data_IF_003131787324
#
_entry.id   IF_003131787324
#
_cell.length_a   1.000
_cell.length_b   1.000
_cell.length_c   1.000
_cell.angle_alpha   90.00
_cell.angle_beta   90.00
_cell.angle_gamma   90.00
#
_symmetry.space_group_name_H-M   'P 1'
#
loop_
_entity.id
_entity.type
_entity.pdbx_description
1 polymer ?
#
# COMPACT_ATOMS: atom_id res chain seq x y z
N UNK A 1 8.06 18.52 2.82
CA UNK A 1 8.57 19.45 2.43
C UNK A 1 7.69 20.94 1.67
N UNK A 2 6.74 20.22 0.84
CA UNK A 2 5.70 21.54 0.66
C UNK A 2 5.01 22.80 1.79
N UNK A 3 4.39 21.61 2.44
CA UNK A 3 4.10 22.45 3.81
C UNK A 3 5.10 23.39 4.25
N UNK A 4 6.12 23.25 4.59
CA UNK A 4 7.76 23.91 5.41
C UNK A 4 7.82 25.16 3.99
N UNK A 5 8.08 24.91 2.95
CA UNK A 5 8.47 25.44 1.81
C UNK A 5 7.27 26.58 1.27
N UNK A 6 5.79 26.56 2.03
CA UNK A 6 4.81 27.07 1.78
C UNK A 6 4.36 28.46 2.77
N UNK A 7 4.34 27.43 4.08
CA UNK A 7 3.89 27.69 5.24
C UNK A 7 4.63 28.91 6.23
N UNK A 8 6.26 28.10 6.43
CA UNK A 8 7.26 28.75 6.27
C UNK A 8 7.65 27.77 8.18
N UNK A 9 6.56 27.09 7.90
CA UNK A 9 5.97 26.57 9.64
C UNK A 9 7.16 25.93 10.52
N UNK A 10 8.31 26.42 11.40
CA UNK A 10 9.22 25.84 11.72
C UNK A 10 8.84 24.28 12.57
N UNK A 11 7.37 24.01 12.66
CA UNK A 11 7.19 22.43 13.71
C UNK A 11 7.88 21.79 12.33
N UNK A 12 7.10 21.64 10.98
CA UNK A 12 7.29 20.84 10.09
C UNK A 12 8.49 20.01 9.93
N UNK A 13 9.64 20.67 10.16
CA UNK A 13 11.39 19.75 10.18
C UNK A 13 11.30 18.99 10.95
N UNK A 14 10.97 19.22 12.25
CA UNK A 14 11.21 18.04 13.24
C UNK A 14 10.23 17.00 13.30
N UNK A 15 9.05 17.24 13.04
CA UNK A 15 7.94 16.26 12.55
C UNK A 15 8.24 15.56 11.60
N UNK A 16 8.88 16.23 10.28
CA UNK A 16 9.45 15.04 9.66
C UNK A 16 10.34 14.34 9.90
N UNK A 17 11.16 14.60 10.99
CA UNK A 17 12.44 13.98 10.95
C UNK A 17 11.89 12.69 12.34
N UNK A 18 10.64 13.20 13.35
CA UNK A 18 9.79 11.82 14.13
C UNK A 18 9.55 10.93 13.08
N UNK A 19 8.64 11.51 11.92
CA UNK A 19 7.60 10.01 11.64
C UNK A 19 8.95 9.38 10.29
N UNK A 20 10.04 10.00 10.00
CA UNK A 20 10.96 9.15 9.83
C UNK A 20 11.48 8.44 10.94
N UNK A 21 12.20 8.66 11.93
CA UNK A 21 12.80 8.13 13.12
C UNK A 21 11.95 7.04 12.99
N UNK A 22 10.96 7.05 13.57
CA UNK A 22 9.48 5.43 14.33
C UNK A 22 10.43 4.25 13.02
N UNK A 23 10.23 4.78 11.80
CA UNK A 23 11.27 3.35 10.96
C UNK A 23 12.02 2.75 12.04
N UNK A 24 13.25 3.63 12.51
CA UNK A 24 14.28 2.79 13.02
C UNK A 24 13.94 2.36 14.66
N UNK A 25 12.91 3.24 15.03
CA UNK A 25 12.51 2.61 16.17
C UNK A 25 11.89 2.00 16.59
N UNK A 26 11.49 1.75 15.62
CA UNK A 26 9.86 0.22 15.65
C UNK A 26 10.69 -1.02 14.74
N UNK A 27 11.69 -0.70 14.28
CA UNK A 27 12.52 -2.14 13.65
C UNK A 27 12.43 -3.01 14.60
N UNK A 28 12.02 -4.81 15.10
CA UNK A 28 12.07 -5.76 15.69
C UNK A 28 13.78 -6.18 15.92
N UNK A 29 14.69 -6.37 16.60
CA UNK A 29 15.61 -6.47 16.74
C UNK A 29 15.60 -7.68 16.18
N UNK A 30 17.46 -8.17 15.74
CA UNK A 30 17.12 -9.70 15.61
C UNK A 30 16.91 -10.95 16.18
N UNK A 31 16.39 -11.99 16.01
CA UNK A 31 16.72 -12.54 14.95
C UNK A 31 15.82 -12.55 13.77
N UNK A 32 14.23 -11.54 14.19
CA UNK A 32 13.19 -11.75 13.14
C UNK A 32 13.19 -9.77 12.57
N UNK A 33 13.91 -9.76 12.34
CA UNK A 33 14.47 -7.95 11.96
C UNK A 33 13.34 -7.17 10.86
N UNK A 34 12.49 -7.32 11.56
CA UNK A 34 10.86 -7.09 10.59
C UNK A 34 9.85 -5.88 11.31
N UNK A 35 9.12 -5.49 10.41
CA UNK A 35 8.12 -4.64 11.32
C UNK A 35 6.60 -5.50 10.91
N UNK A 36 5.44 -4.85 11.43
CA UNK A 36 4.35 -5.22 11.87
C UNK A 36 3.40 -3.81 10.90
N UNK A 37 2.16 -4.58 10.41
CA UNK A 37 1.49 -3.83 9.58
C UNK A 37 0.80 -2.43 10.48
N UNK A 38 1.07 -2.65 12.13
CA UNK A 38 0.50 -1.47 12.56
C UNK A 38 1.23 -1.41 14.13
N UNK A 39 1.13 -0.32 14.41
CA UNK A 39 2.08 -0.25 15.98
C UNK A 39 1.01 0.89 17.34
N UNK A 40 0.74 0.32 18.17
CA UNK A 40 -0.04 1.19 19.71
C UNK A 40 0.93 2.25 19.61
N UNK A 41 0.20 3.15 19.54
CA UNK A 41 1.05 5.12 19.84
C UNK A 41 1.40 5.01 21.12
N UNK A 42 1.47 4.39 22.26
CA UNK A 42 1.47 4.56 23.66
C UNK A 42 2.61 3.85 23.43
N UNK A 43 3.34 2.81 23.28
CA UNK A 43 4.16 2.45 23.39
C UNK A 43 5.05 1.78 22.27
N UNK A 44 4.62 1.85 20.95
CA UNK A 44 4.93 1.31 19.78
C UNK A 44 5.07 0.11 19.66
N UNK A 45 4.54 -0.57 20.73
CA UNK A 45 4.57 -2.18 20.30
C UNK A 45 3.34 -2.41 19.13
N UNK A 46 3.80 -3.63 18.88
CA UNK A 46 3.04 -4.03 18.10
C UNK A 46 1.82 -4.62 17.84
N UNK A 47 0.57 -4.45 17.27
CA UNK A 47 -0.98 -4.42 17.47
C UNK A 47 -1.62 -5.25 15.89
N UNK A 48 -2.40 -6.17 16.30
CA UNK A 48 -3.33 -6.78 15.22
C UNK A 48 -4.21 -5.13 15.12
N UNK A 49 -4.92 -5.56 13.64
CA UNK A 49 -5.72 -4.59 13.32
C UNK A 49 -7.45 -4.94 13.03
N UNK A 50 -7.27 -5.00 11.64
CA UNK A 50 -8.59 -6.17 11.20
C UNK A 50 -8.64 -7.71 11.85
N UNK A 51 -9.59 -7.86 11.57
CA UNK A 51 -10.17 -9.39 12.37
C UNK A 51 -9.04 -10.90 11.58
N UNK A 52 -8.61 -10.31 10.22
CA UNK A 52 -8.00 -11.13 9.59
C UNK A 52 -6.66 -10.30 9.27
N UNK A 53 -6.11 -9.75 10.07
CA UNK A 53 -4.75 -9.11 10.60
C UNK A 53 -4.33 -9.28 12.04
N UNK A 54 -4.12 -10.86 11.95
CA UNK A 54 -3.14 -10.69 13.62
C UNK A 54 -2.13 -10.33 13.81
N UNK A 55 -1.28 -10.19 15.13
CA UNK A 55 -0.42 -9.64 15.79
C UNK A 55 0.49 -10.57 14.96
N UNK A 56 1.50 -9.99 13.64
CA UNK A 56 2.01 -10.70 13.32
C UNK A 56 3.41 -10.29 12.47
N UNK A 57 4.42 -10.36 12.44
CA UNK A 57 5.37 -9.78 11.75
C UNK A 57 5.24 -9.98 9.76
N UNK A 58 5.34 -8.91 9.20
CA UNK A 58 4.91 -8.82 7.96
C UNK A 58 5.84 -8.87 6.72
N UNK A 59 6.17 -9.21 5.95
CA UNK A 59 7.30 -9.54 4.76
C UNK A 59 7.03 -7.90 3.82
N UNK A 60 5.87 -7.49 3.43
CA UNK A 60 5.95 -6.78 2.26
C UNK A 60 6.34 -5.27 3.05
N UNK A 61 5.85 -5.50 4.40
CA UNK A 61 5.61 -4.29 5.09
C UNK A 61 6.96 -3.75 5.73
N UNK A 62 8.06 -5.14 5.94
CA UNK A 62 9.59 -4.96 6.24
C UNK A 62 10.28 -4.10 4.92
N UNK A 63 9.79 -5.25 3.85
CA UNK A 63 10.54 -4.08 2.16
C UNK A 63 10.08 -3.16 2.42
N UNK A 64 9.18 -3.01 2.72
CA UNK A 64 8.90 -1.48 2.28
C UNK A 64 9.23 -0.69 3.01
N UNK A 65 9.34 -0.81 4.39
CA UNK A 65 9.82 -0.39 5.37
C UNK A 65 11.73 -0.15 5.06
N UNK A 66 12.01 -1.17 4.77
CA UNK A 66 13.55 -1.18 4.52
C UNK A 66 13.57 0.08 3.06
N UNK A 67 12.96 -0.39 1.82
CA UNK A 67 12.78 0.39 0.66
C UNK A 67 12.76 1.84 1.47
N UNK A 68 11.97 2.06 2.23
CA UNK A 68 11.44 3.79 2.75
C UNK A 68 12.85 4.18 4.02
N UNK A 69 12.93 3.29 4.35
CA UNK A 69 14.12 4.01 5.00
C UNK A 69 16.10 4.04 4.16
N UNK A 70 16.19 3.79 2.94
CA UNK A 70 16.92 4.00 1.74
C UNK A 70 16.70 5.29 1.21
N UNK A 71 15.35 5.61 1.02
CA UNK A 71 14.47 6.97 0.51
C UNK A 71 14.90 7.63 1.63
N UNK A 72 14.44 7.64 2.87
CA UNK A 72 15.16 8.53 4.01
C UNK A 72 16.64 9.01 4.27
N UNK A 73 17.61 8.05 3.69
CA UNK A 73 19.14 8.30 3.22
C UNK A 73 19.46 9.24 2.91
N UNK A 74 18.00 8.74 1.17
CA UNK A 74 18.59 9.54 0.18
C UNK A 74 18.15 11.21 0.63
N UNK A 75 17.14 11.17 1.34
CA UNK A 75 16.68 12.30 1.38
C UNK A 75 17.44 13.61 2.36
N UNK A 76 18.23 12.69 3.37
CA UNK A 76 19.20 13.06 4.50
C UNK A 76 20.40 13.35 4.29
N UNK A 77 20.86 12.27 3.74
CA UNK A 77 22.45 11.52 3.85
C UNK A 77 22.55 10.83 5.27
N UNK A 78 21.68 10.67 6.20
CA UNK A 78 21.90 10.50 8.06
C UNK A 78 21.65 9.07 7.31
N UNK A 79 23.24 8.18 7.94
CA UNK A 79 23.80 7.11 8.00
C UNK A 79 22.84 6.22 8.79
N UNK A 80 22.35 6.48 10.06
CA UNK A 80 21.25 5.86 10.59
C UNK A 80 20.13 5.24 9.82
N UNK A 81 19.51 6.11 8.57
CA UNK A 81 18.69 5.02 8.18
C UNK A 81 18.90 3.96 7.26
N UNK A 82 20.33 3.74 6.87
CA UNK A 82 20.76 2.33 6.24
C UNK A 82 21.29 1.41 7.31
N UNK A 83 22.00 1.95 8.44
CA UNK A 83 22.22 1.30 9.62
C UNK A 83 21.58 -0.14 9.88
N UNK A 84 20.37 -0.23 9.63
CA UNK A 84 19.97 -2.11 9.97
C UNK A 84 18.94 -2.21 9.56
N UNK A 85 19.00 -1.92 7.83
CA UNK A 85 18.48 -2.27 6.56
C UNK A 85 19.01 -3.53 6.50
N UNK A 86 20.26 -4.06 6.38
CA UNK A 86 20.65 -5.41 5.91
C UNK A 86 20.35 -6.65 6.83
N UNK A 87 19.58 -6.47 8.17
CA UNK A 87 19.35 -7.18 9.15
C UNK A 87 17.77 -7.39 8.86
N UNK A 88 17.23 -6.36 8.11
CA UNK A 88 15.72 -6.95 7.67
C UNK A 88 15.85 -7.18 6.15
N UNK A 89 16.56 -7.13 5.30
CA UNK A 89 16.93 -7.77 4.33
C UNK A 89 17.66 -9.53 4.14
N UNK A 90 18.21 -9.27 5.13
CA UNK A 90 18.56 -11.19 5.83
C UNK A 90 17.53 -11.46 6.41
N UNK A 91 16.91 -11.00 7.18
CA UNK A 91 15.20 -11.29 7.52
C UNK A 91 14.60 -11.68 6.74
N UNK A 92 14.35 -11.05 5.25
CA UNK A 92 13.04 -11.38 4.52
C UNK A 92 13.87 -12.99 3.46
N UNK A 93 15.24 -12.68 3.47
CA UNK A 93 16.02 -14.02 3.05
C UNK A 93 15.61 -15.12 3.90
N UNK A 94 15.75 -15.51 4.99
CA UNK A 94 15.78 -16.24 6.12
C UNK A 94 14.18 -17.04 6.06
N UNK A 95 12.96 -15.89 5.49
CA UNK A 95 11.47 -16.39 5.46
C UNK A 95 10.94 -16.35 4.40
N UNK A 96 11.43 -16.69 3.72
CA UNK A 96 11.09 -16.80 1.93
C UNK A 96 10.86 -18.37 1.66
N UNK A 97 9.56 -18.45 1.04
CA UNK A 97 9.16 -19.65 0.48
C UNK A 97 10.14 -20.46 -0.17
N UNK A 98 10.16 -21.81 0.11
CA UNK A 98 11.21 -22.67 -0.57
C UNK A 98 11.36 -22.62 -2.00
N UNK A 99 9.86 -22.50 -2.89
CA UNK A 99 10.09 -22.11 -3.91
C UNK A 99 9.09 -21.25 -3.99
N UNK A 100 9.02 -20.13 -5.19
CA UNK A 100 7.85 -19.39 -5.75
C UNK A 100 7.02 -19.90 -5.61
N UNK A 101 5.78 -19.11 -5.49
CA UNK A 101 4.37 -19.66 -6.43
C UNK A 101 4.50 -19.59 -7.60
N UNK A 102 3.36 -20.78 -8.32
CA UNK A 102 3.35 -20.19 -9.83
C UNK A 102 2.51 -18.96 -10.03
N UNK A 103 2.44 -18.05 -9.33
CA UNK A 103 1.97 -16.28 -9.92
C UNK A 103 3.19 -15.78 -8.98
N UNK A 104 4.26 -16.08 -9.00
CA UNK A 104 5.29 -15.28 -8.55
C UNK A 104 6.06 -14.71 -7.04
N UNK A 105 5.05 -15.12 -6.18
CA UNK A 105 4.91 -14.33 -5.11
C UNK A 105 5.89 -15.90 -4.02
N UNK A 106 6.48 -14.51 -3.68
CA UNK A 106 8.22 -15.91 -2.97
C UNK A 106 8.12 -15.96 -1.60
N UNK A 107 6.97 -15.25 -0.61
CA UNK A 107 7.08 -14.90 1.24
C UNK A 107 5.46 -15.50 1.49
N UNK A 108 5.43 -15.49 2.93
CA UNK A 108 3.87 -15.54 3.32
C UNK A 108 3.70 -14.14 3.69
N UNK A 109 2.62 -13.59 3.59
CA UNK A 109 2.10 -12.47 4.41
C UNK A 109 2.84 -11.74 5.83
N UNK A 110 2.28 -13.27 6.72
CA UNK A 110 2.48 -12.90 8.13
C UNK A 110 3.23 -14.19 8.89
N UNK A 111 4.14 -13.89 9.27
CA UNK A 111 5.04 -14.67 10.60
C UNK A 111 4.58 -14.58 11.80
N UNK A 112 4.63 -15.53 12.64
CA UNK A 112 4.44 -15.39 14.20
C UNK A 112 5.90 -15.20 14.41
N UNK A 113 5.69 -14.48 15.78
CA UNK A 113 6.45 -13.51 16.45
C UNK A 113 6.92 -14.76 17.54
N UNK A 114 8.51 -14.50 17.44
CA UNK A 114 9.58 -15.72 17.77
C UNK A 114 9.75 -16.88 17.10
N UNK A 115 9.04 -17.48 16.20
CA UNK A 115 9.47 -18.47 15.53
C UNK A 115 9.45 -18.79 14.02
N UNK A 116 8.69 -17.68 13.35
CA UNK A 116 9.40 -17.59 12.05
C UNK A 116 8.53 -18.04 10.96
N UNK A 117 7.35 -18.78 12.06
CA UNK A 117 6.18 -19.63 11.32
C UNK A 117 5.42 -18.94 10.61
N UNK A 118 4.97 -19.06 9.30
CA UNK A 118 4.19 -18.95 8.47
C UNK A 118 2.67 -18.97 9.34
N UNK A 119 2.10 -17.84 9.06
CA UNK A 119 0.40 -17.71 9.74
C UNK A 119 -0.57 -17.10 8.38
N UNK A 120 -1.25 -18.46 8.03
CA UNK A 120 -2.16 -18.44 6.97
C UNK A 120 -3.82 -18.01 7.31
N UNK A 121 -4.43 -16.79 6.80
CA UNK A 121 -5.74 -16.60 7.08
C UNK A 121 -6.78 -17.28 6.00
N UNK A 122 -7.49 -17.57 6.93
CA UNK A 122 -8.91 -18.08 6.27
C UNK A 122 -10.19 -17.54 6.93
N UNK A 123 -11.10 -17.87 6.60
CA UNK A 123 -12.67 -17.52 6.83
C UNK A 123 -13.30 -18.74 7.05
N UNK A 124 -14.25 -18.33 8.05
CA UNK A 124 -15.52 -19.77 7.94
C UNK A 124 -16.85 -18.50 8.61
N UNK A 125 -17.88 -19.50 8.54
CA UNK A 125 -19.35 -18.88 8.39
C UNK A 125 -19.55 -17.54 7.02
N UNK A 126 -20.79 -17.24 6.52
CA UNK A 126 -21.41 -16.55 6.04
C UNK A 126 -21.35 -14.85 5.88
N UNK A 127 -21.04 -14.51 6.90
CA UNK A 127 -21.34 -12.81 7.03
C UNK A 127 -20.62 -12.46 8.38
N UNK A 128 -21.04 -10.83 8.63
CA UNK A 128 -20.32 -10.63 9.70
C UNK A 128 -20.84 -10.92 11.41
N UNK A 129 -21.85 -11.42 11.11
CA UNK A 129 -22.49 -11.81 12.46
C UNK A 129 -22.12 -13.10 12.64
N UNK A 130 -22.31 -14.22 11.65
CA UNK A 130 -21.94 -15.33 12.22
C UNK A 130 -20.66 -16.18 11.41
N UNK A 131 -19.61 -15.51 10.92
CA UNK A 131 -18.45 -15.87 10.55
C UNK A 131 -17.36 -15.15 11.02
N UNK A 132 -15.86 -15.79 10.75
CA UNK A 132 -15.24 -15.60 11.58
C UNK A 132 -14.14 -15.83 10.78
N UNK A 133 -12.82 -15.12 11.17
CA UNK A 133 -11.57 -15.22 10.53
C UNK A 133 -10.66 -15.96 11.53
N UNK A 134 -9.85 -16.77 11.10
CA UNK A 134 -8.82 -17.40 11.89
C UNK A 134 -7.54 -17.50 11.51
N UNK A 135 -6.29 -17.66 11.83
CA UNK A 135 -5.02 -18.22 11.60
C UNK A 135 -4.47 -19.46 11.40
N UNK A 136 -3.68 -20.18 10.76
CA UNK A 136 -3.10 -21.13 11.43
C UNK A 136 -1.75 -21.50 10.24
N UNK A 137 -1.06 -22.87 10.76
CA UNK A 137 -0.14 -23.32 9.37
C UNK A 137 -0.41 -23.69 7.98
N UNK A 138 -1.50 -23.53 7.28
CA UNK A 138 -1.92 -24.28 6.42
C UNK A 138 -2.20 -23.44 5.45
N UNK A 139 -1.34 -23.65 4.46
CA UNK A 139 -0.89 -22.49 3.57
C UNK A 139 -2.42 -22.67 1.89
N UNK A 140 -3.24 -23.92 2.08
CA UNK A 140 -4.50 -23.90 1.41
C UNK A 140 -5.33 -23.14 1.52
N UNK A 141 -6.44 -23.11 1.06
CA UNK A 141 -7.90 -22.57 0.97
C UNK A 141 -7.47 -21.10 1.96
N UNK A 142 -6.48 -20.59 1.64
CA UNK A 142 -6.32 -19.25 2.00
C UNK A 142 -7.63 -17.67 1.88
N UNK A 143 -7.89 -17.04 2.19
CA UNK A 143 -8.46 -15.76 1.84
C UNK A 143 -8.38 -15.29 0.57
N UNK A 144 -9.39 -15.41 -0.30
CA UNK A 144 -9.39 -14.53 -1.38
C UNK A 144 -9.12 -13.49 -1.35
N UNK A 145 -9.71 -12.66 -0.33
CA UNK A 145 -9.72 -10.99 -0.89
C UNK A 145 -8.30 -10.80 -0.10
N UNK A 146 -7.74 -10.91 0.83
CA UNK A 146 -6.43 -10.14 1.09
C UNK A 146 -5.00 -11.40 0.72
N UNK A 147 -4.45 -11.51 0.01
CA UNK A 147 -3.63 -12.22 -0.05
C UNK A 147 -2.78 -12.77 1.13
N UNK A 148 -2.58 -13.98 1.18
CA UNK A 148 -1.79 -14.95 2.34
C UNK A 148 -0.31 -14.40 1.80
N UNK A 149 0.37 -14.60 0.65
CA UNK A 149 1.47 -14.77 -0.15
C UNK A 149 1.77 -12.97 -0.30
N UNK A 150 2.98 -12.51 -0.71
CA UNK A 150 3.54 -11.43 -1.27
C UNK A 150 4.74 -11.57 -2.38
N UNK A 151 5.13 -10.99 -3.24
CA UNK A 151 6.54 -10.64 -3.67
C UNK A 151 7.01 -9.78 -3.03
N UNK A 152 7.83 -10.32 -2.66
CA UNK A 152 9.33 -9.66 -2.78
C UNK A 152 10.28 -9.56 -3.53
N UNK A 153 11.32 -8.13 -4.36
CA UNK A 153 12.07 -8.07 -4.70
C UNK A 153 13.31 -7.86 -4.02
N UNK A 154 13.94 -9.01 -3.78
CA UNK A 154 14.64 -8.93 -2.28
C UNK A 154 15.87 -8.56 -3.30
N UNK A 155 16.60 -8.79 -4.54
CA UNK A 155 17.45 -8.72 -5.20
C UNK A 155 17.81 -6.96 -5.48
N UNK A 156 16.85 -6.45 -5.78
CA UNK A 156 16.28 -5.33 -6.64
C UNK A 156 16.66 -4.38 -5.09
N UNK A 157 16.01 -5.15 -3.72
CA UNK A 157 16.85 -4.06 -2.76
C UNK A 157 18.11 -4.19 -1.93
N UNK A 158 18.44 -5.37 -2.36
CA UNK A 158 20.08 -5.33 -1.93
C UNK A 158 21.01 -4.48 -3.16
N UNK A 159 20.31 -4.69 -4.02
CA UNK A 159 21.66 -3.95 -5.08
C UNK A 159 21.19 -2.28 -4.52
N UNK A 160 20.10 -1.79 -4.50
CA UNK A 160 19.78 -0.42 -3.53
C UNK A 160 20.90 -0.30 -2.54
N UNK A 161 20.37 -1.40 -1.73
CA UNK A 161 21.35 -0.83 -0.60
C UNK A 161 22.79 -0.65 -0.50
N UNK A 162 23.00 -1.46 -1.63
CA UNK A 162 24.83 -1.54 -1.97
C UNK A 162 25.30 -0.55 -2.56
N UNK A 163 24.48 0.44 -3.36
CA UNK A 163 24.92 1.31 -4.55
C UNK A 163 24.48 2.60 -3.59
N UNK A 164 23.58 3.19 -2.84
CA UNK A 164 23.79 3.93 -1.68
C UNK A 164 24.69 3.98 -0.32
N UNK A 165 25.11 2.62 -0.02
CA UNK A 165 26.00 2.53 1.08
C UNK A 165 27.46 3.06 0.46
N UNK A 166 27.76 2.57 -0.94
CA UNK A 166 28.61 3.19 -1.60
C UNK A 166 28.72 4.81 -2.50
N UNK A 167 27.58 5.29 -2.16
CA UNK A 167 27.82 6.97 -2.66
C UNK A 167 27.83 7.57 -0.97
N UNK A 168 28.68 9.06 -1.12
CA UNK A 168 28.88 9.73 -0.04
C UNK A 168 27.73 10.34 0.19
N UNK A 169 27.48 10.63 1.99
CA UNK A 169 25.79 11.06 2.18
C UNK A 169 25.86 12.33 2.06
N UNK A 170 26.61 13.35 0.85
CA UNK A 170 26.74 14.83 0.92
C UNK A 170 26.07 14.62 -0.68
N UNK A 171 26.49 13.63 -1.24
CA UNK A 171 26.18 13.78 -2.51
C UNK A 171 24.72 13.03 -2.58
N UNK A 172 24.51 12.23 -2.14
CA UNK A 172 23.16 11.25 -2.09
C UNK A 172 21.93 12.56 -1.86
N UNK A 173 22.00 13.13 -1.16
CA UNK A 173 21.43 14.37 -0.53
C UNK A 173 21.63 15.57 -1.39
N UNK A 174 22.13 15.69 -1.93
CA UNK A 174 22.69 17.08 -3.09
C UNK A 174 21.13 17.72 -3.43
N UNK A 175 20.20 16.80 -3.73
CA UNK A 175 18.70 17.51 -4.40
C UNK A 175 17.41 16.92 -3.51
N UNK A 176 17.86 17.07 -2.18
CA UNK A 176 17.18 16.87 -1.55
C UNK A 176 15.97 17.85 -1.55
N UNK A 177 15.07 17.35 -1.64
CA UNK A 177 13.58 18.67 -1.42
C UNK A 177 13.41 19.00 0.27
N UNK A 178 13.94 18.54 0.98
CA UNK A 178 13.87 18.88 2.44
C UNK A 178 15.21 20.21 2.79
N UNK A 179 16.25 20.59 1.98
CA UNK A 179 17.03 21.43 1.57
C UNK A 179 17.05 22.55 0.99
N UNK A 180 16.43 21.99 -0.10
CA UNK A 180 15.92 22.83 -1.52
C UNK A 180 14.94 23.68 -1.09
N UNK A 181 14.82 25.05 -1.52
CA UNK A 181 14.31 26.31 -1.50
C UNK A 181 13.79 26.43 -3.16
N UNK A 182 12.60 26.11 -3.41
CA UNK A 182 12.49 26.95 -4.66
C UNK A 182 10.84 27.25 -5.47
N UNK A 183 10.56 27.76 -6.32
CA UNK A 183 9.16 27.66 -6.00
C UNK A 183 8.46 26.34 -6.41
N UNK A 184 7.00 26.17 -5.62
CA UNK A 184 6.57 25.00 -6.19
C UNK A 184 5.86 25.10 -7.54
N UNK A 185 5.10 24.05 -8.06
CA UNK A 185 4.80 24.00 -9.38
C UNK A 185 3.34 24.49 -8.78
N UNK A 186 2.86 25.14 -9.71
CA UNK A 186 1.32 25.98 -10.19
C UNK A 186 0.39 24.92 -9.69
N UNK A 187 0.53 23.55 -9.99
CA UNK A 187 -0.35 22.60 -10.02
C UNK A 187 0.54 21.36 -9.48
N UNK A 188 -0.02 20.21 -8.96
CA UNK A 188 0.52 19.36 -8.32
C UNK A 188 -0.31 17.97 -8.98
N UNK A 189 -1.15 18.02 -9.64
CA UNK A 189 -1.16 17.03 -10.61
C UNK A 189 -0.77 16.83 -11.76
N UNK A 190 0.13 17.33 -12.36
CA UNK A 190 0.63 17.06 -13.52
C UNK A 190 2.07 16.61 -13.38
N UNK A 191 2.49 15.56 -12.13
CA UNK A 191 3.51 14.73 -11.76
C UNK A 191 3.07 13.63 -11.52
N UNK A 192 4.13 12.69 -11.36
CA UNK A 192 3.86 11.36 -11.09
C UNK A 192 2.62 10.85 -10.34
N UNK A 193 2.02 10.44 -10.61
CA UNK A 193 0.47 10.46 -9.76
C UNK A 193 0.26 8.60 -9.38
N UNK A 194 -0.49 8.56 -8.32
CA UNK A 194 -0.84 7.19 -8.48
C UNK A 194 -2.01 6.89 -8.25
N UNK A 195 -2.88 6.27 -8.68
CA UNK A 195 -4.81 6.27 -8.54
C UNK A 195 -5.24 4.72 -7.95
N UNK A 196 -5.90 4.76 -7.42
CA UNK A 196 -6.41 3.05 -6.42
C UNK A 196 -7.81 3.32 -6.15
N UNK A 197 -8.77 2.75 -6.71
CA UNK A 197 -9.67 2.01 -6.99
C UNK A 197 -10.20 0.38 -6.83
N UNK A 198 -11.48 0.10 -7.28
CA UNK A 198 -11.50 -1.11 -7.44
C UNK A 198 -11.79 -1.67 -9.03
N UNK A 199 -11.49 -0.01 -9.44
CA UNK A 199 -11.98 -0.12 -11.55
C UNK A 199 -10.35 -0.22 -11.87
N UNK A 200 -9.47 -0.04 -10.84
CA UNK A 200 -7.76 -0.15 -11.50
C UNK A 200 -6.97 0.78 -10.46
N UNK A 201 -5.64 1.11 -11.02
CA UNK A 201 -4.45 1.65 -9.91
C UNK A 201 -3.16 1.38 -11.13
N UNK A 202 -2.02 1.84 -10.09
CA UNK A 202 -0.89 2.26 -10.65
C UNK A 202 -0.60 3.24 -10.64
N UNK A 203 0.64 3.99 -10.98
CA UNK A 203 1.60 4.59 -10.90
C UNK A 203 1.20 5.06 -12.81
N UNK A 204 1.10 6.67 -12.81
CA UNK A 204 1.14 7.43 -14.31
C UNK A 204 2.19 7.73 -14.51
N UNK A 205 2.90 7.80 -15.53
CA UNK A 205 4.00 9.05 -15.98
C UNK A 205 2.81 10.33 -15.99
N UNK A 206 3.60 11.23 -16.41
CA UNK A 206 3.12 12.73 -16.13
C UNK A 206 1.96 12.50 -17.57
N UNK A 207 1.04 12.85 -17.70
CA UNK A 207 -0.13 12.72 -18.84
C UNK A 207 0.01 14.39 -19.67
N UNK A 208 0.86 14.45 -20.73
CA UNK A 208 1.20 14.92 -21.45
C UNK A 208 -0.53 15.94 -22.32
N UNK A 209 -1.30 16.83 -21.81
CA UNK A 209 -2.01 18.04 -22.87
C UNK A 209 -2.04 17.00 -24.31
N UNK A 210 -2.88 16.42 -25.24
CA UNK A 210 -3.15 16.79 -26.44
C UNK A 210 -4.16 16.80 -26.57
N UNK A 211 -4.33 18.28 -27.34
CA UNK A 211 -6.05 18.92 -27.87
C UNK A 211 -6.82 18.05 -28.38
N UNK A 212 -6.25 17.33 -28.81
CA UNK A 212 -7.69 16.30 -29.50
C UNK A 212 -8.41 15.09 -28.15
N UNK A 213 -7.63 14.50 -27.43
CA UNK A 213 -7.48 13.93 -26.23
C UNK A 213 -8.56 15.28 -25.29
N UNK A 214 -8.35 16.23 -24.69
CA UNK A 214 -8.80 17.65 -24.17
C UNK A 214 -10.16 17.67 -24.82
N UNK A 215 -10.33 18.15 -26.04
CA UNK A 215 -11.50 18.00 -26.50
C UNK A 215 -12.63 17.27 -26.52
N UNK A 216 -12.31 15.40 -26.61
CA UNK A 216 -12.83 14.28 -26.61
C UNK A 216 -13.31 14.29 -24.87
N UNK A 217 -12.37 14.74 -23.78
CA UNK A 217 -12.65 14.66 -22.66
C UNK A 217 -13.73 15.32 -21.90
N UNK A 218 -13.95 16.39 -22.78
CA UNK A 218 -14.87 17.74 -22.16
C UNK A 218 -16.10 17.15 -23.04
N UNK A 219 -15.91 16.66 -23.93
CA UNK A 219 -17.47 16.47 -24.70
C UNK A 219 -17.88 14.81 -24.21
N UNK A 220 -17.09 14.50 -23.58
CA UNK A 220 -17.62 12.73 -23.06
C UNK A 220 -18.00 13.04 -21.71
N UNK A 221 -17.98 14.20 -20.90
CA UNK A 221 -18.94 14.74 -20.13
C UNK A 221 -20.07 14.24 -20.34
N UNK A 222 -20.96 14.05 -18.99
CA UNK A 222 -22.54 13.02 -18.97
C UNK A 222 -22.98 14.75 -18.67
N UNK A 223 -24.27 14.73 -18.90
CA UNK A 223 -25.30 15.77 -18.17
C UNK A 223 -25.06 16.20 -16.50
N UNK A 224 -24.74 15.41 -15.94
CA UNK A 224 -24.20 15.40 -14.61
C UNK A 224 -22.50 16.08 -14.11
N UNK A 225 -21.78 16.30 -15.37
CA UNK A 225 -20.97 16.64 -15.28
C UNK A 225 -19.50 15.25 -14.34
N UNK A 226 -19.75 14.24 -14.78
CA UNK A 226 -18.99 13.06 -14.74
C UNK A 226 -18.42 12.69 -16.08
N UNK A 227 -17.24 11.80 -16.03
CA UNK A 227 -16.98 10.38 -17.08
C UNK A 227 -17.27 9.41 -16.38
N UNK A 228 -18.73 8.76 -16.65
CA UNK A 228 -19.44 7.65 -16.80
C UNK A 228 -18.41 6.08 -17.02
N UNK A 229 -18.37 5.47 -15.91
CA UNK A 229 -17.00 4.65 -15.74
C UNK A 229 -18.01 3.29 -15.20
N UNK A 230 -18.10 2.15 -16.22
CA UNK A 230 -18.42 0.94 -15.38
C UNK A 230 -17.47 0.31 -14.45
N UNK A 231 -18.36 0.49 -13.05
CA UNK A 231 -17.96 0.06 -12.25
C UNK A 231 -17.86 -1.60 -12.12
N UNK A 232 -16.34 -2.10 -11.80
CA UNK A 232 -16.06 -3.54 -12.10
C UNK A 232 -16.53 -4.32 -10.45
N UNK A 233 -16.56 -3.32 -9.60
CA UNK A 233 -16.65 -4.36 -8.41
C UNK A 233 -18.53 -3.39 -7.76
N UNK A 234 -18.90 -4.42 -6.79
CA UNK A 234 -20.11 -4.12 -5.95
C UNK A 234 -20.08 -4.23 -4.49
N UNK A 235 -21.21 -4.15 -4.17
CA UNK A 235 -21.69 -4.44 -2.38
C UNK A 235 -22.68 -5.11 -2.54
N UNK A 236 -23.53 -6.26 -1.93
CA UNK A 236 -24.63 -5.97 -1.48
C UNK A 236 -25.22 -4.85 -0.75
N UNK A 237 -25.95 -4.09 -1.12
CA UNK A 237 -27.09 -3.43 -0.59
C UNK A 237 -27.47 -3.92 0.68
N UNK A 238 -27.14 -2.43 2.12
CA UNK A 238 -27.36 -2.79 3.59
C UNK A 238 -28.93 -3.24 3.42
N UNK A 239 -28.52 -4.34 4.11
CA UNK A 239 -30.55 -4.91 4.24
C UNK A 239 -30.80 -5.37 5.94
N UNK A 240 -30.05 -4.64 6.56
CA UNK A 240 -29.82 -5.14 8.17
C UNK A 240 -29.28 -5.79 8.82
N UNK A 241 -28.83 -6.37 10.05
CA UNK A 241 -28.02 -7.27 10.57
C UNK A 241 -28.28 -8.69 10.05
N UNK A 242 -27.18 -9.06 9.84
CA UNK A 242 -27.49 -11.06 9.57
C UNK A 242 -27.92 -11.49 10.32
N UNK A 243 -28.20 -13.01 10.35
CA UNK A 243 -28.85 -14.00 10.38
C UNK A 243 -27.47 -14.69 11.55
N UNK A 244 -27.92 -15.12 12.81
CA UNK A 244 -27.00 -15.91 13.59
C UNK A 244 -26.80 -17.41 12.99
N UNK A 245 -27.61 -17.86 12.00
CA UNK A 245 -27.20 -18.92 11.66
C UNK A 245 -26.95 -18.59 10.26
N UNK A 246 -25.53 -19.59 9.59
CA UNK A 246 -24.65 -19.02 8.61
C UNK A 246 -25.71 -19.74 7.48
N UNK A 247 -25.50 -19.05 6.47
CA UNK A 247 -26.65 -19.51 5.56
C UNK A 247 -25.22 -20.57 4.65
N UNK A 248 -26.50 -21.86 4.24
CA UNK A 248 -25.54 -23.01 3.85
C UNK A 248 -24.76 -22.44 2.22
N UNK A 249 -23.40 -23.03 2.73
CA UNK A 249 -22.72 -22.98 1.35
C UNK A 249 -20.55 -22.57 1.82
N UNK A 250 -20.32 -22.83 1.19
CA UNK A 250 -18.81 -22.70 1.56
C UNK A 250 -18.10 -21.03 1.30
N UNK A 251 -18.48 -20.43 1.73
CA UNK A 251 -17.61 -19.22 1.84
C UNK A 251 -16.13 -18.63 2.01
N UNK A 252 -15.42 -20.22 2.24
CA UNK A 252 -14.07 -19.82 2.88
C UNK A 252 -13.14 -19.17 2.10
N UNK A 253 -13.58 -18.93 0.86
CA UNK A 253 -12.18 -18.68 -0.47
C UNK A 253 -13.07 -17.69 -1.29
N UNK A 254 -14.42 -17.29 -1.21
CA UNK A 254 -15.13 -16.00 -1.88
C UNK A 254 -15.06 -14.68 -1.77
N UNK A 255 -14.80 -13.95 -2.71
CA UNK A 255 -14.63 -12.54 -1.92
C UNK A 255 -15.80 -11.82 -0.98
N UNK A 256 -16.63 -12.01 -1.06
CA UNK A 256 -18.15 -11.90 -0.31
C UNK A 256 -18.63 -13.22 0.07
N UNK A 257 -19.10 -12.53 1.26
CA UNK A 257 -20.23 -13.38 2.09
C UNK A 257 -21.36 -13.88 1.26
N UNK A 258 -22.65 -13.95 2.34
CA UNK A 258 -24.44 -14.04 1.56
C UNK A 258 -24.43 -12.70 1.12
N UNK A 259 -25.91 -12.79 1.20
CA UNK A 259 -26.66 -11.42 0.69
C UNK A 259 -26.50 -10.36 1.75
N UNK A 260 -25.91 -10.84 2.93
CA UNK A 260 -25.44 -9.78 4.38
C UNK A 260 -24.47 -9.17 4.37
N UNK A 261 -23.57 -9.59 3.53
CA UNK A 261 -22.03 -9.43 3.78
C UNK A 261 -21.81 -7.86 2.52
N UNK A 262 -21.84 -6.91 3.16
CA UNK A 262 -21.60 -5.77 2.32
C UNK A 262 -19.63 -5.33 1.97
N UNK A 263 -19.24 -6.74 2.17
CA UNK A 263 -17.60 -6.65 1.36
C UNK A 263 -18.17 -5.93 0.05
N UNK A 264 -16.84 -5.28 -0.55
CA UNK A 264 -17.25 -5.14 -2.23
C UNK A 264 -16.18 -6.32 -2.51
N UNK A 265 -16.71 -6.92 -3.85
CA UNK A 265 -16.75 -7.98 -4.38
C UNK A 265 -16.40 -7.57 -5.98
N UNK A 266 -15.80 -8.40 -7.11
CA UNK A 266 -15.98 -8.66 -8.86
C UNK A 266 -17.00 -8.75 -8.70
N UNK A 267 -17.83 -8.06 -9.90
CA UNK A 267 -19.31 -8.24 -10.71
C UNK A 267 -18.84 -8.43 -11.65
N UNK A 268 -19.98 -9.00 -12.58
CA UNK A 268 -20.33 -9.49 -13.54
C UNK A 268 -21.12 -8.55 -13.84
N UNK A 269 -21.97 -7.90 -13.54
CA UNK A 269 -22.88 -7.06 -13.73
C UNK A 269 -22.61 -5.37 -13.88
N UNK A 270 -21.57 -4.82 -14.32
CA UNK A 270 -20.82 -3.58 -14.00
C UNK A 270 -22.39 -2.07 -13.98
N UNK A 271 -21.97 -1.63 -13.33
CA UNK A 271 -22.81 -0.63 -12.68
C UNK A 271 -22.29 0.88 -13.12
N UNK A 272 -22.82 1.50 -14.21
CA UNK A 272 -22.47 2.85 -14.85
C UNK A 272 -21.94 3.75 -13.19
N UNK A 273 -21.02 4.36 -13.27
CA UNK A 273 -20.74 5.63 -11.70
C UNK A 273 -19.11 6.33 -12.15
N UNK A 274 -19.15 6.75 -10.87
CA UNK A 274 -17.80 7.65 -11.06
C UNK A 274 -16.40 6.27 -10.64
N UNK A 275 -15.71 6.26 -11.17
CA UNK A 275 -14.56 5.75 -11.01
C UNK A 275 -13.39 6.82 -10.50
N UNK A 276 -13.34 6.38 -8.97
CA UNK A 276 -11.97 7.70 -8.89
C UNK A 276 -11.00 7.67 -9.77
N UNK A 277 -10.51 6.59 -10.18
CA UNK A 277 -9.37 6.33 -10.50
C UNK A 277 -9.57 6.83 -12.21
N UNK A 278 -10.28 6.76 -12.86
CA UNK A 278 -10.77 7.15 -14.48
C UNK A 278 -11.18 8.94 -13.76
N UNK A 279 -11.59 9.46 -12.81
CA UNK A 279 -11.77 10.78 -12.85
C UNK A 279 -10.10 11.29 -12.73
N UNK A 280 -9.43 10.78 -11.42
CA UNK A 280 -8.19 11.74 -11.11
C UNK A 280 -6.99 11.59 -12.92
N UNK A 281 -7.63 10.73 -13.41
CA UNK A 281 -6.53 10.60 -14.59
C UNK A 281 -6.94 11.81 -15.69
N UNK A 282 -8.59 11.36 -16.02
CA UNK A 282 -8.68 12.46 -17.03
C UNK A 282 -8.54 14.19 -16.36
N UNK A 283 -9.16 14.35 -15.16
CA UNK A 283 -8.19 15.57 -14.95
C UNK A 283 -7.41 16.02 -14.63
N UNK A 284 -6.16 14.78 -14.58
CA UNK A 284 -4.61 15.21 -14.68
C UNK A 284 -4.43 15.58 -16.22
N UNK A 285 -5.04 15.46 -17.33
CA UNK A 285 -4.92 15.61 -18.54
C UNK A 285 -5.81 17.37 -18.52
N UNK A 286 -6.88 17.33 -18.42
CA UNK A 286 -7.22 18.87 -18.45
C UNK A 286 -5.93 19.71 -17.81
N UNK A 287 -6.01 19.31 -16.35
CA UNK A 287 -4.92 20.43 -15.61
C UNK A 287 -3.69 20.71 -16.46
N UNK A 288 -2.97 19.70 -16.86
CA UNK A 288 -2.17 19.72 -18.03
C UNK A 288 -2.03 20.79 -18.92
N UNK A 289 -3.31 20.87 -19.54
CA UNK A 289 -3.09 21.83 -20.63
C UNK A 289 -4.27 23.19 -20.44
N UNK A 290 -4.38 23.29 -18.87
CA UNK A 290 -4.59 24.75 -18.68
C UNK A 290 -3.02 25.62 -18.00
N UNK A 291 -2.19 24.49 -17.23
CA UNK A 291 -0.96 24.68 -16.99
C UNK A 291 0.41 25.19 -18.02
N UNK A 292 0.01 24.78 -19.64
CA UNK A 292 0.47 24.95 -20.41
C UNK A 292 1.39 24.49 -21.03
N UNK A 293 1.15 23.05 -20.73
CA UNK A 293 1.98 21.97 -21.12
C UNK A 293 3.16 21.87 -20.23
#
# INVERSE_FOLDING_TARGET
>A
VMVAQTLGDPRVGPAIRRAMDIFVITQQPAPQAGWWLQHRVDDLKPAAARSYEPLALTTHTTAANAAQLMSFYELTGDPKYLARVPEALDWLAKVALPAPRPDGRTHPTFLEIGTDRPLYIHRRGSNVVNGAYYADGDPQKTLAHYSSFRLVKLDELRARYAALKATAPDKVAANSPLTHKGPLPRFFANQDFATSDLNGGGTMAPLKANPETVARLVADLNTQGYWPTPLVAASHPYSGPGPATPTPGDYSQTHVGDAWDTSPYPTDKPVMGISTSAFIKNMGVLISAVDGG
#
